data_IF_083140200011
#
_entry.id   IF_083140200011
#
_cell.length_a   1.000
_cell.length_b   1.000
_cell.length_c   1.000
_cell.angle_alpha   90.00
_cell.angle_beta   90.00
_cell.angle_gamma   90.00
#
_symmetry.space_group_name_H-M   'P 1'
#
loop_
_entity.id
_entity.type
_entity.pdbx_description
1 polymer ?
#
# COMPACT_ATOMS: atom_id res chain seq x y z
N UNK A 1 -3.95 -24.34 -4.94
CA UNK A 1 -2.33 -24.10 -4.84
C UNK A 1 -2.71 -22.49 -4.69
N UNK A 2 -2.16 -21.57 -3.93
CA UNK A 2 -1.99 -20.21 -4.46
C UNK A 2 -0.60 -20.05 -5.10
N UNK A 3 -0.62 -18.70 -6.27
CA UNK A 3 0.74 -18.25 -6.40
C UNK A 3 0.87 -16.56 -5.70
N UNK A 4 1.59 -16.28 -5.58
CA UNK A 4 2.10 -15.08 -5.16
C UNK A 4 3.32 -14.39 -5.74
N UNK A 5 2.71 -13.13 -6.70
CA UNK A 5 3.57 -12.24 -7.13
C UNK A 5 3.77 -11.15 -6.25
N UNK A 6 5.17 -10.49 -6.01
CA UNK A 6 5.49 -9.64 -5.65
C UNK A 6 4.68 -8.07 -6.43
N UNK A 7 5.86 -7.01 -6.33
CA UNK A 7 5.06 -5.57 -7.26
C UNK A 7 5.46 -6.19 -8.92
N UNK A 8 4.02 -5.70 -9.14
CA UNK A 8 4.61 -5.82 -10.87
C UNK A 8 4.53 -4.36 -11.73
N UNK A 9 6.16 -4.22 -11.40
CA UNK A 9 6.41 -2.55 -12.09
C UNK A 9 6.35 -3.52 -13.71
N UNK A 10 5.11 -3.58 -14.20
CA UNK A 10 5.04 -4.06 -15.35
C UNK A 10 5.07 -2.66 -16.38
N UNK A 11 6.07 -3.00 -17.34
CA UNK A 11 6.46 -1.61 -18.35
C UNK A 11 6.19 -1.93 -19.81
N UNK A 12 6.43 -3.19 -20.20
CA UNK A 12 6.22 -3.80 -21.37
C UNK A 12 5.30 -5.19 -21.48
N UNK A 13 4.74 -5.54 -22.51
CA UNK A 13 3.78 -6.55 -22.91
C UNK A 13 4.56 -7.86 -22.43
N UNK A 14 4.17 -8.86 -22.16
CA UNK A 14 4.75 -10.10 -21.54
C UNK A 14 4.82 -11.47 -22.20
N UNK A 15 3.39 -11.26 -23.38
CA UNK A 15 2.49 -12.24 -24.20
C UNK A 15 3.71 -12.56 -25.69
N UNK A 16 4.79 -11.16 -25.88
CA UNK A 16 6.01 -11.63 -26.84
C UNK A 16 6.71 -12.60 -26.62
N UNK A 17 7.40 -12.92 -25.38
CA UNK A 17 8.50 -13.61 -25.26
C UNK A 17 8.45 -14.70 -25.06
N UNK A 18 9.04 -15.68 -25.53
CA UNK A 18 8.81 -17.24 -26.07
C UNK A 18 10.35 -17.90 -25.45
N UNK A 19 10.91 -17.40 -24.78
CA UNK A 19 11.99 -18.18 -24.23
C UNK A 19 11.81 -19.42 -23.18
N UNK A 20 12.06 -20.78 -23.11
CA UNK A 20 11.38 -21.72 -22.68
C UNK A 20 11.18 -21.33 -20.67
N UNK A 21 12.42 -20.98 -19.98
CA UNK A 21 12.57 -20.12 -18.83
C UNK A 21 11.36 -19.68 -18.60
N UNK A 22 11.32 -18.64 -19.22
CA UNK A 22 9.80 -17.81 -19.48
C UNK A 22 8.80 -18.50 -19.18
N UNK A 23 8.50 -19.23 -20.32
CA UNK A 23 7.55 -20.01 -20.20
C UNK A 23 7.27 -20.63 -18.76
N UNK A 24 7.82 -21.43 -18.78
CA UNK A 24 8.16 -22.02 -17.60
C UNK A 24 7.47 -21.54 -15.98
N UNK A 25 7.88 -20.37 -16.02
CA UNK A 25 7.52 -19.22 -15.31
C UNK A 25 6.39 -19.31 -15.09
N UNK A 26 5.58 -19.10 -16.50
CA UNK A 26 4.11 -18.37 -16.57
C UNK A 26 3.76 -19.55 -16.34
N UNK A 27 3.83 -20.71 -16.64
CA UNK A 27 2.93 -21.89 -16.42
C UNK A 27 3.05 -21.89 -14.55
N UNK A 28 3.85 -22.05 -13.86
CA UNK A 28 3.62 -22.01 -12.55
C UNK A 28 2.45 -21.03 -11.74
N UNK A 29 2.48 -19.54 -12.76
CA UNK A 29 1.44 -19.16 -12.32
C UNK A 29 -0.26 -19.30 -12.70
N UNK A 30 -0.26 -19.68 -14.36
CA UNK A 30 -1.39 -20.71 -14.75
C UNK A 30 -1.77 -21.74 -14.33
N UNK A 31 -0.99 -22.22 -13.69
CA UNK A 31 -1.35 -23.60 -12.91
C UNK A 31 -1.45 -23.78 -11.22
N UNK A 32 -1.82 -22.52 -10.92
CA UNK A 32 -2.44 -22.17 -9.36
C UNK A 32 -4.05 -22.08 -9.76
N UNK A 33 -4.50 -22.59 -8.73
CA UNK A 33 -6.00 -22.08 -8.08
C UNK A 33 -6.28 -20.79 -8.32
N UNK A 34 -5.52 -19.77 -7.76
CA UNK A 34 -5.63 -18.23 -7.55
C UNK A 34 -4.24 -17.60 -7.54
N UNK A 35 -4.02 -17.14 -8.38
CA UNK A 35 -2.86 -15.96 -8.94
C UNK A 35 -3.14 -14.69 -7.83
N UNK A 36 -2.06 -13.81 -7.54
CA UNK A 36 -1.95 -12.98 -7.32
C UNK A 36 -0.58 -11.91 -7.41
N UNK A 37 -0.69 -10.75 -7.81
CA UNK A 37 0.15 -10.01 -7.89
C UNK A 37 -0.20 -8.13 -7.56
N UNK A 38 0.86 -7.56 -6.72
CA UNK A 38 0.82 -6.41 -6.55
C UNK A 38 0.72 -5.47 -7.64
N UNK A 39 -0.18 -4.67 -8.37
CA UNK A 39 -0.04 -3.56 -8.88
C UNK A 39 0.22 -2.35 -8.69
N UNK A 40 1.59 -1.93 -8.55
CA UNK A 40 2.28 -0.83 -8.41
C UNK A 40 2.43 0.04 -9.48
N UNK A 41 1.64 0.00 -10.45
CA UNK A 41 1.52 0.79 -11.66
C UNK A 41 0.07 1.51 -11.76
N UNK A 42 -0.32 2.43 -11.57
CA UNK A 42 -1.42 3.17 -12.45
C UNK A 42 -1.33 2.89 -13.86
N UNK A 43 -2.57 2.33 -14.43
CA UNK A 43 -2.70 1.86 -15.82
C UNK A 43 -3.77 3.25 -16.18
N UNK A 44 -3.04 3.86 -17.26
CA UNK A 44 -3.89 4.94 -17.69
C UNK A 44 -3.13 5.66 -18.68
N UNK A 45 -3.60 6.58 -19.98
CA UNK A 45 -2.65 7.22 -21.11
C UNK A 45 -2.30 8.84 -20.75
N UNK A 46 -1.95 9.33 -19.33
CA UNK A 46 -2.58 10.33 -19.22
C UNK A 46 -3.51 11.74 -19.23
N UNK A 47 -4.63 10.61 -19.00
CA UNK A 47 -5.99 11.50 -18.74
C UNK A 47 -5.57 12.48 -17.57
N UNK A 48 -5.98 11.42 -16.39
CA UNK A 48 -5.57 12.40 -14.91
C UNK A 48 -4.16 13.06 -14.70
N UNK A 49 -4.34 13.74 -14.26
CA UNK A 49 -3.03 14.95 -13.82
C UNK A 49 -2.52 14.32 -12.54
N UNK A 50 -0.96 14.20 -12.59
CA UNK A 50 0.07 13.80 -11.61
C UNK A 50 -0.97 14.85 -10.17
N UNK A 51 -0.45 14.10 -9.37
CA UNK A 51 -0.44 14.82 -7.87
C UNK A 51 0.54 15.61 -7.73
N UNK A 52 0.23 16.10 -6.15
CA UNK A 52 1.26 17.35 -5.63
C UNK A 52 2.94 16.52 -5.45
N UNK A 53 2.31 14.98 -5.39
CA UNK A 53 3.46 14.09 -4.73
C UNK A 53 3.23 12.75 -5.00
N UNK A 54 4.31 12.35 -5.25
CA UNK A 54 4.07 10.82 -5.32
C UNK A 54 5.35 9.89 -4.65
N UNK A 55 6.21 10.28 -3.46
CA UNK A 55 7.20 10.13 -3.09
C UNK A 55 8.19 9.59 -3.60
N UNK A 56 8.53 10.04 -5.01
CA UNK A 56 9.34 9.55 -5.68
C UNK A 56 9.52 9.36 -7.41
N UNK A 57 8.86 9.09 -7.73
CA UNK A 57 7.94 8.37 -9.31
C UNK A 57 7.07 8.48 -9.50
N UNK A 58 6.37 9.15 -10.61
CA UNK A 58 5.08 8.91 -10.93
C UNK A 58 5.15 7.71 -11.59
N UNK A 59 4.39 6.11 -11.59
CA UNK A 59 4.65 5.27 -11.71
C UNK A 59 2.97 5.59 -12.54
N UNK A 60 3.10 5.16 -13.88
CA UNK A 60 1.97 5.14 -15.67
C UNK A 60 2.75 3.43 -15.93
N UNK A 61 1.80 3.43 -16.17
CA UNK A 61 1.89 1.89 -17.35
C UNK A 61 1.08 2.17 -18.57
N UNK A 62 1.25 1.64 -19.66
CA UNK A 62 -0.46 1.59 -20.58
C UNK A 62 -1.56 0.64 -20.45
N UNK A 63 -2.40 0.96 -20.62
CA UNK A 63 -3.90 0.10 -20.15
C UNK A 63 -3.63 -1.20 -20.88
N UNK A 64 -3.32 -1.17 -21.55
CA UNK A 64 -3.38 -2.47 -22.32
C UNK A 64 -2.48 -3.88 -21.92
N UNK A 65 -1.66 -3.33 -20.26
CA UNK A 65 -0.83 -3.99 -19.59
C UNK A 65 -1.36 -5.10 -18.59
N UNK A 66 -2.91 -4.41 -18.33
CA UNK A 66 -3.83 -5.20 -17.59
C UNK A 66 -4.42 -6.14 -18.08
N UNK A 67 -4.39 -6.34 -18.94
CA UNK A 67 -4.21 -7.47 -20.38
C UNK A 67 -3.11 -8.60 -20.23
N UNK A 68 -1.93 -8.30 -19.95
CA UNK A 68 -0.94 -8.83 -19.70
C UNK A 68 -1.07 -9.67 -18.80
N UNK A 69 -1.16 -8.89 -17.27
CA UNK A 69 -1.51 -9.61 -15.91
C UNK A 69 -2.17 -10.69 -15.78
N UNK A 70 -3.22 -10.81 -16.51
CA UNK A 70 -4.29 -11.71 -16.70
C UNK A 70 -3.67 -12.61 -17.48
N UNK A 71 -3.37 -12.34 -19.22
CA UNK A 71 -2.62 -13.09 -19.74
C UNK A 71 -1.55 -14.33 -18.80
N UNK A 72 -0.26 -13.62 -17.97
CA UNK A 72 0.27 -14.32 -17.23
C UNK A 72 -0.48 -15.41 -16.55
N UNK A 73 -1.81 -15.37 -16.15
CA UNK A 73 -2.46 -16.06 -15.18
C UNK A 73 -2.70 -15.71 -14.19
N UNK A 74 -2.75 -14.02 -13.68
CA UNK A 74 -3.07 -13.82 -12.14
C UNK A 74 -4.67 -13.59 -12.21
N UNK A 75 -5.18 -13.36 -11.30
CA UNK A 75 -6.67 -13.57 -11.09
C UNK A 75 -6.76 -12.24 -10.56
N UNK A 76 -6.16 -12.38 -9.16
CA UNK A 76 -5.99 -11.06 -8.42
C UNK A 76 -4.90 -9.99 -8.25
N UNK A 77 -5.29 -8.52 -7.68
CA UNK A 77 -4.05 -7.51 -7.92
C UNK A 77 -4.88 -6.91 -6.44
N UNK A 78 -3.89 -6.26 -5.81
CA UNK A 78 -3.84 -5.48 -4.70
C UNK A 78 -3.33 -3.86 -5.33
N UNK A 79 -3.93 -2.93 -5.12
CA UNK A 79 -4.10 -1.61 -5.23
C UNK A 79 -3.87 -0.38 -4.49
N UNK A 80 -3.15 -1.24 -3.44
CA UNK A 80 -3.08 0.12 -2.05
C UNK A 80 -2.02 -0.81 -2.24
N UNK A 81 -0.70 0.60 -2.30
CA UNK A 81 0.38 0.82 -2.30
C UNK A 81 0.79 1.86 -2.36
N UNK A 82 2.38 2.42 -2.38
CA UNK A 82 2.79 3.44 -2.05
C UNK A 82 2.40 4.53 -3.51
N UNK A 83 2.42 3.81 -4.56
CA UNK A 83 1.80 4.84 -5.91
C UNK A 83 0.24 4.38 -5.87
N UNK A 84 -0.32 4.25 -5.59
CA UNK A 84 -2.00 4.13 -5.84
C UNK A 84 -2.37 5.45 -6.28
N UNK A 85 -1.93 6.67 -5.18
CA UNK A 85 -2.27 8.07 -5.15
C UNK A 85 -1.29 9.31 -6.11
N UNK A 86 -0.33 8.72 -7.30
CA UNK A 86 0.25 9.29 -8.19
C UNK A 86 -0.23 9.83 -8.87
N UNK A 87 -1.62 9.45 -9.33
CA UNK A 87 -1.85 10.37 -10.12
C UNK A 87 -3.80 10.84 -9.56
N UNK A 88 -3.46 11.00 -8.59
CA UNK A 88 -4.62 10.86 -7.26
C UNK A 88 -6.00 10.07 -7.55
N UNK A 89 -7.52 10.31 -7.12
CA UNK A 89 -8.55 9.89 -7.50
C UNK A 89 -8.90 9.40 -8.92
N UNK A 90 -8.65 10.01 -10.08
CA UNK A 90 -8.44 9.52 -11.37
C UNK A 90 -7.28 7.95 -11.67
N UNK A 91 -6.50 8.20 -11.23
CA UNK A 91 -5.40 7.65 -11.78
C UNK A 91 -5.64 6.19 -11.20
N UNK A 92 -6.15 6.01 -9.58
CA UNK A 92 -6.44 4.34 -9.69
C UNK A 92 -7.93 3.90 -9.89
N UNK A 93 -8.84 5.06 -10.19
CA UNK A 93 -10.20 4.75 -10.53
C UNK A 93 -10.07 4.19 -12.22
N UNK A 94 -9.34 4.92 -13.07
CA UNK A 94 -8.84 4.64 -14.22
C UNK A 94 -8.26 3.19 -14.20
N UNK A 95 -6.92 2.93 -13.47
CA UNK A 95 -6.47 2.04 -13.63
C UNK A 95 -7.34 0.68 -12.49
N UNK A 96 -8.13 0.90 -11.67
CA UNK A 96 -9.27 -0.09 -11.62
C UNK A 96 -9.48 -0.66 -12.34
N UNK A 97 -10.53 0.38 -13.19
CA UNK A 97 -11.40 0.39 -14.65
C UNK A 97 -10.59 -0.95 -15.66
N UNK A 98 -9.60 -0.71 -16.15
CA UNK A 98 -8.48 -1.46 -16.58
C UNK A 98 -8.37 -2.63 -16.20
N UNK A 99 -8.48 -3.11 -15.03
CA UNK A 99 -8.18 -4.22 -14.43
C UNK A 99 -9.28 -5.05 -14.56
N UNK A 100 -10.13 -4.36 -13.56
CA UNK A 100 -11.69 -5.19 -13.99
C UNK A 100 -12.20 -5.43 -15.26
N UNK A 101 -11.82 -4.68 -16.43
CA UNK A 101 -12.41 -4.89 -17.40
C UNK A 101 -11.38 -6.15 -18.36
N UNK A 102 -10.07 -6.63 -18.07
CA UNK A 102 -9.27 -7.72 -17.66
C UNK A 102 -9.41 -9.09 -17.51
N UNK A 103 -10.20 -9.14 -16.52
CA UNK A 103 -10.85 -10.34 -15.60
C UNK A 103 -10.42 -9.97 -13.85
N UNK A 104 -9.49 -9.09 -13.80
CA UNK A 104 -9.03 -8.75 -12.67
C UNK A 104 -9.62 -8.36 -11.13
N UNK A 105 -9.70 -9.39 -10.31
CA UNK A 105 -10.69 -8.79 -8.67
C UNK A 105 -9.31 -8.25 -8.50
N UNK A 106 -10.09 -6.77 -8.22
CA UNK A 106 -9.24 -5.72 -7.79
C UNK A 106 -9.27 -5.12 -6.35
N UNK A 107 -8.50 -5.22 -5.52
CA UNK A 107 -8.76 -4.99 -3.99
C UNK A 107 -8.10 -3.45 -3.10
N UNK A 108 -8.60 -3.03 -1.99
CA UNK A 108 -7.82 -1.74 -1.55
C UNK A 108 -7.37 -0.26 -1.59
N UNK A 109 -8.39 -0.42 -3.17
CA UNK A 109 -8.73 0.64 -3.81
C UNK A 109 -10.29 0.92 -3.82
N UNK A 110 -10.92 2.36 -3.41
CA UNK A 110 -12.35 2.46 -3.31
C UNK A 110 -13.05 4.49 -3.65
N UNK A 111 -14.27 4.18 -4.08
CA UNK A 111 -14.50 5.73 -4.15
C UNK A 111 -14.56 6.53 -2.52
N UNK A 112 -14.30 5.85 -1.19
CA UNK A 112 -14.32 5.72 -0.07
C UNK A 112 -13.68 4.83 0.85
N UNK A 113 -13.54 5.25 2.47
CA UNK A 113 -12.51 4.60 2.94
C UNK A 113 -13.72 2.92 3.43
N UNK A 114 -15.03 2.58 3.24
CA UNK A 114 -15.33 1.71 3.24
C UNK A 114 -15.39 0.91 2.32
N UNK A 115 -15.52 1.06 1.00
CA UNK A 115 -14.64 0.38 -0.24
C UNK A 115 -13.73 0.53 -0.40
N UNK A 116 -12.95 0.79 0.35
CA UNK A 116 -11.26 0.37 0.36
C UNK A 116 -10.92 -1.00 0.85
N UNK A 117 -11.52 -0.24 2.12
CA UNK A 117 -11.31 -1.88 3.07
C UNK A 117 -12.48 -3.48 2.76
N UNK A 118 -13.62 -3.23 1.74
CA UNK A 118 -13.93 -4.08 1.75
C UNK A 118 -13.12 -5.44 0.67
N UNK A 119 -13.26 -6.46 1.62
CA UNK A 119 -12.49 -7.43 0.65
C UNK A 119 -13.08 -8.13 -0.16
N UNK A 120 -12.12 -8.60 -1.17
CA UNK A 120 -12.73 -8.85 -3.00
C UNK A 120 -12.65 -10.49 -2.73
N UNK A 121 -13.46 -10.53 -3.62
CA UNK A 121 -13.91 -12.32 -3.53
C UNK A 121 -13.27 -12.86 -5.21
N UNK A 122 -12.40 -14.24 -5.22
CA UNK A 122 -12.08 -15.39 -6.59
C UNK A 122 -13.19 -16.50 -5.91
N UNK A 123 -13.94 -16.68 -7.30
CA UNK A 123 -14.32 -17.70 -6.57
C UNK A 123 -13.67 -18.91 -7.46
N UNK A 124 -13.14 -20.07 -7.06
CA UNK A 124 -12.64 -21.38 -7.77
C UNK A 124 -13.51 -22.37 -7.46
N UNK A 125 -12.72 -23.72 -8.10
CA UNK A 125 -13.77 -24.82 -8.08
C UNK A 125 -13.37 -25.35 -6.29
N UNK A 126 -12.59 -25.09 -6.19
CA UNK A 126 -12.21 -25.61 -4.70
C UNK A 126 -12.87 -24.99 -3.32
N UNK A 127 -13.12 -23.83 -3.66
CA UNK A 127 -13.49 -22.77 -2.82
C UNK A 127 -13.63 -20.97 -3.21
N UNK A 128 -13.78 -20.39 -2.29
CA UNK A 128 -13.85 -19.11 -2.44
C UNK A 128 -12.68 -18.17 -1.53
N UNK A 129 -11.70 -17.40 -2.44
CA UNK A 129 -10.11 -16.43 -2.43
C UNK A 129 -10.80 -15.34 -1.79
N UNK A 130 -10.28 -14.22 -0.85
CA UNK A 130 -10.44 -13.19 -0.47
C UNK A 130 -9.28 -12.37 -0.91
N UNK A 131 -9.37 -11.50 -1.21
CA UNK A 131 -8.27 -10.17 -1.00
C UNK A 131 -8.62 -9.15 -0.51
N UNK A 132 -8.11 -9.12 0.52
CA UNK A 132 -7.79 -7.77 1.30
C UNK A 132 -6.69 -7.20 0.85
N UNK A 133 -6.56 -5.70 0.19
CA UNK A 133 -5.23 -5.29 0.48
C UNK A 133 -4.83 -3.80 0.97
N UNK A 134 -3.84 -3.64 1.69
CA UNK A 134 -4.31 -2.51 2.77
C UNK A 134 -2.17 -2.32 1.97
N UNK A 135 -1.73 -0.54 2.31
CA UNK A 135 -0.75 -0.10 1.97
C UNK A 135 0.00 0.84 3.66
N UNK A 136 0.95 0.17 4.22
CA UNK A 136 1.56 0.91 5.76
C UNK A 136 2.25 1.85 5.07
N UNK A 137 2.93 2.11 3.62
CA UNK A 137 3.55 3.53 3.06
C UNK A 137 3.13 3.57 1.84
N UNK A 138 2.51 5.18 2.08
CA UNK A 138 1.76 6.24 1.09
C UNK A 138 2.20 7.48 1.54
N UNK A 139 2.11 8.84 0.41
CA UNK A 139 1.73 9.75 0.79
C UNK A 139 0.10 9.87 1.30
N UNK A 140 0.26 11.40 2.05
CA UNK A 140 -1.21 11.63 2.63
C UNK A 140 -2.55 11.83 1.59
N UNK A 141 -2.19 12.02 0.77
CA UNK A 141 -3.59 12.48 -0.23
C UNK A 141 -3.98 10.90 -1.20
N UNK A 142 -2.93 9.78 -0.74
CA UNK A 142 -3.61 8.90 -1.13
C UNK A 142 -4.56 7.96 -0.55
N UNK A 143 -4.90 8.44 0.52
CA UNK A 143 -5.78 7.54 1.22
C UNK A 143 -7.07 7.84 1.42
N UNK A 144 -8.04 6.72 1.57
CA UNK A 144 -9.16 6.88 1.13
C UNK A 144 -9.96 7.25 2.88
N UNK A 145 -11.02 8.46 2.47
CA UNK A 145 -11.57 8.82 3.70
C UNK A 145 -13.37 8.31 3.82
N UNK A 146 -13.64 8.28 4.86
CA UNK A 146 -14.79 7.67 5.06
C UNK A 146 -15.70 9.28 4.86
N UNK A 147 -16.95 9.13 3.76
CA UNK A 147 -17.96 9.62 4.43
C UNK A 147 -18.77 10.05 5.43
N UNK A 148 -19.29 11.38 5.71
CA UNK A 148 -19.85 11.67 7.35
C UNK A 148 -20.90 12.80 6.86
N UNK A 149 -22.06 12.29 6.73
CA UNK A 149 -23.44 13.62 6.98
C UNK A 149 -23.60 13.60 5.47
N UNK A 150 -23.71 15.08 5.11
CA UNK A 150 -23.07 15.25 3.64
C UNK A 150 -21.88 15.43 2.82
N UNK A 151 -21.22 14.94 3.86
CA UNK A 151 -19.47 14.98 3.47
C UNK A 151 -19.34 13.94 2.79
N UNK A 152 -18.95 14.00 1.21
CA UNK A 152 -18.44 12.52 0.47
C UNK A 152 -17.58 12.23 0.94
N UNK A 153 -17.50 10.72 0.85
CA UNK A 153 -16.44 9.90 1.03
C UNK A 153 -14.93 10.38 0.28
N UNK A 154 -13.90 9.97 0.42
CA UNK A 154 -13.03 10.48 -0.31
C UNK A 154 -12.33 9.62 -0.93
N UNK A 155 -11.65 9.02 -2.52
CA UNK A 155 -11.52 8.11 -3.36
C UNK A 155 -10.28 8.26 -2.79
N UNK A 156 -9.67 7.07 -2.83
CA UNK A 156 -8.08 7.00 -2.33
C UNK A 156 -8.11 5.00 -2.16
N UNK A 157 -6.59 4.75 -1.62
CA UNK A 157 -6.22 3.41 -0.67
C UNK A 157 -6.81 3.43 0.60
N UNK A 158 -6.60 1.70 0.84
CA UNK A 158 -7.00 1.29 2.26
C UNK A 158 -5.58 1.22 3.29
N UNK A 159 -5.61 2.07 4.28
CA UNK A 159 -4.20 2.64 4.85
C UNK A 159 -4.43 1.09 6.09
N UNK A 160 -3.23 1.10 6.39
CA UNK A 160 -2.15 0.36 7.32
C UNK A 160 -1.30 1.42 7.99
N UNK A 161 -1.51 2.44 8.65
CA UNK A 161 -0.88 3.60 9.29
C UNK A 161 0.07 2.43 10.71
N UNK A 162 1.29 3.08 10.83
CA UNK A 162 2.31 2.28 11.87
C UNK A 162 2.63 3.23 12.62
N UNK A 163 2.09 2.64 13.55
CA UNK A 163 2.71 4.33 14.93
C UNK A 163 4.00 3.57 15.53
N UNK A 164 5.33 4.20 14.86
CA UNK A 164 6.51 4.00 15.53
C UNK A 164 7.41 4.34 16.66
N UNK A 165 8.01 4.05 17.11
CA UNK A 165 8.53 4.60 18.40
C UNK A 165 9.83 4.01 18.36
N UNK A 166 11.02 4.70 19.09
CA UNK A 166 12.25 4.16 19.59
C UNK A 166 12.25 3.85 21.29
N UNK A 167 13.02 3.04 21.33
CA UNK A 167 13.37 2.34 22.76
C UNK A 167 14.32 2.91 23.24
N UNK A 168 14.91 3.34 24.36
CA UNK A 168 16.11 3.21 25.48
C UNK A 168 16.01 3.31 26.92
N UNK A 169 17.36 2.38 27.01
CA UNK A 169 17.24 2.58 28.71
C UNK A 169 16.63 3.63 29.38
N UNK A 170 15.69 3.65 31.10
CA UNK A 170 15.67 4.82 31.01
C UNK A 170 16.58 5.71 31.85
N UNK A 171 18.10 5.22 32.67
CA UNK A 171 19.04 5.97 32.16
C UNK A 171 20.09 6.38 30.99
N UNK A 172 19.65 5.85 29.51
CA UNK A 172 20.07 6.05 28.96
C UNK A 172 19.32 7.36 28.01
N UNK A 173 18.07 7.76 28.74
CA UNK A 173 16.90 8.08 28.27
C UNK A 173 17.19 9.59 29.07
N UNK A 174 17.10 9.20 30.25
CA UNK A 174 17.20 10.54 31.11
C UNK A 174 18.79 11.52 30.82
N UNK A 175 19.16 10.84 30.59
CA UNK A 175 21.05 11.32 29.96
C UNK A 175 20.77 12.33 28.59
N UNK A 176 20.33 11.57 28.01
CA UNK A 176 19.78 11.97 26.25
C UNK A 176 18.73 13.49 26.94
N UNK A 177 17.76 13.58 27.19
CA UNK A 177 16.88 14.38 28.25
C UNK A 177 17.69 15.56 28.40
N UNK A 178 18.40 15.27 29.30
CA UNK A 178 19.25 16.80 30.34
C UNK A 178 20.59 17.42 28.66
N UNK A 179 20.76 16.22 27.97
CA UNK A 179 21.69 16.93 26.95
C UNK A 179 21.05 17.87 25.94
N UNK A 180 19.58 17.04 25.65
CA UNK A 180 18.85 18.09 24.87
C UNK A 180 18.44 19.41 25.58
N UNK A 181 18.06 19.20 26.92
CA UNK A 181 17.65 20.72 27.29
C UNK A 181 18.47 21.63 27.82
N UNK A 182 19.79 21.05 27.67
CA UNK A 182 21.00 21.87 28.15
C UNK A 182 21.64 22.72 26.50
N UNK A 183 21.31 21.90 25.63
CA UNK A 183 21.16 22.47 24.49
C UNK A 183 19.87 23.49 23.87
N UNK A 184 19.01 24.02 24.79
CA UNK A 184 17.97 24.01 24.79
C UNK A 184 16.62 23.44 23.65
N UNK A 185 16.69 22.48 23.63
CA UNK A 185 15.84 21.60 22.96
C UNK A 185 14.33 21.45 23.36
N UNK A 186 13.38 21.79 23.14
CA UNK A 186 12.49 20.80 23.40
C UNK A 186 12.29 19.29 23.62
N UNK A 187 11.88 18.67 24.83
CA UNK A 187 12.02 17.39 24.99
C UNK A 187 10.98 16.85 25.02
N UNK A 188 10.04 17.51 24.83
CA UNK A 188 8.44 17.33 24.97
C UNK A 188 7.32 17.84 26.27
N UNK A 189 6.61 17.21 26.60
CA UNK A 189 5.92 17.91 27.86
C UNK A 189 6.15 17.01 29.22
N UNK A 190 6.67 18.13 29.96
CA UNK A 190 6.97 17.69 31.41
C UNK A 190 6.13 16.42 32.19
N UNK A 191 6.46 15.16 32.68
CA UNK A 191 5.58 13.98 33.12
C UNK A 191 5.06 13.27 31.74
N UNK A 192 5.73 13.21 30.81
CA UNK A 192 5.30 12.21 30.24
C UNK A 192 6.39 11.05 29.92
N UNK A 193 6.27 10.03 30.47
CA UNK A 193 7.21 8.89 30.62
C UNK A 193 8.56 8.75 28.91
N UNK A 194 8.56 9.42 27.74
CA UNK A 194 9.55 9.47 26.75
C UNK A 194 9.59 10.68 26.27
N UNK A 195 10.62 11.26 25.44
CA UNK A 195 11.18 11.81 25.00
C UNK A 195 10.73 12.39 23.14
N UNK A 196 10.50 13.42 23.14
CA UNK A 196 10.28 13.72 21.36
C UNK A 196 11.01 14.76 21.21
N UNK A 197 12.08 14.22 20.14
CA UNK A 197 12.90 14.81 19.51
C UNK A 197 12.92 14.42 17.98
N UNK A 198 12.82 15.68 17.08
CA UNK A 198 13.74 15.78 15.68
C UNK A 198 12.11 14.55 14.99
N UNK A 199 10.90 14.84 15.39
CA UNK A 199 9.96 14.18 15.10
C UNK A 199 10.07 13.06 15.94
N UNK A 200 11.13 11.93 16.02
CA UNK A 200 11.13 10.65 16.79
C UNK A 200 10.75 11.13 18.32
N UNK A 201 9.89 10.27 18.66
CA UNK A 201 9.35 9.37 20.16
C UNK A 201 9.95 8.50 20.17
N UNK A 202 10.75 8.67 21.44
CA UNK A 202 11.86 8.03 22.47
C UNK A 202 11.00 7.25 23.80
N UNK A 203 10.63 5.69 23.88
CA UNK A 203 9.88 5.74 24.96
C UNK A 203 11.14 5.13 25.88
N UNK A 204 10.76 4.82 27.12
CA UNK A 204 11.80 3.77 28.19
C UNK A 204 11.24 2.69 27.83
N UNK A 205 12.51 1.67 27.62
CA UNK A 205 12.56 0.60 27.01
C UNK A 205 13.82 -0.69 27.59
N UNK A 206 13.37 -1.89 27.72
CA UNK A 206 14.86 -2.81 28.64
C UNK A 206 15.60 -2.84 27.79
N UNK A 207 16.27 -2.22 26.56
CA UNK A 207 17.42 -2.02 25.46
C UNK A 207 17.17 -0.82 24.31
N UNK A 208 17.70 -0.70 23.71
CA UNK A 208 17.61 0.40 22.73
C UNK A 208 17.02 -0.22 21.54
N UNK A 209 16.17 0.05 20.96
CA UNK A 209 15.17 -0.28 19.67
C UNK A 209 14.64 0.50 18.98
N UNK A 210 13.54 -0.02 18.39
CA UNK A 210 12.55 0.20 17.31
C UNK A 210 10.92 -0.49 17.52
N UNK A 211 9.90 0.03 18.40
CA UNK A 211 9.05 -0.89 17.98
C UNK A 211 7.90 0.04 17.14
N UNK A 212 6.76 -0.78 17.01
CA UNK A 212 5.49 -0.13 16.18
C UNK A 212 4.43 -0.86 16.57
N UNK A 213 3.51 0.07 16.48
CA UNK A 213 1.56 -0.93 16.52
C UNK A 213 0.93 0.17 15.34
N UNK A 214 0.12 -1.06 14.77
CA UNK A 214 -0.87 -0.66 13.61
C UNK A 214 -1.92 0.52 14.37
N UNK A 215 -1.89 1.13 13.48
CA UNK A 215 -3.03 2.71 14.04
C UNK A 215 -4.59 1.91 14.54
N UNK A 216 -5.10 1.97 15.42
CA UNK A 216 -6.05 1.46 15.85
C UNK A 216 -7.59 1.64 15.14
N UNK A 217 -7.52 2.52 14.37
CA UNK A 217 -8.45 3.02 13.63
C UNK A 217 -7.99 2.84 11.93
N UNK A 218 -7.09 2.20 11.63
CA UNK A 218 -7.41 1.07 10.61
C UNK A 218 -7.21 -0.51 10.53
N UNK A 219 -7.39 -0.99 11.94
CA UNK A 219 -8.01 -2.49 12.08
C UNK A 219 -8.79 -2.65 12.30
N UNK A 220 -10.14 -1.60 12.67
CA UNK A 220 -11.46 -1.87 13.01
C UNK A 220 -12.01 -1.61 11.76
#
# INVERSE_FOLDING_TARGET
TIALGGDAIITRRLSPYKEPQFLDMIELVRSADAAFVNLEMLLHDYEPFPAASSGGTYMRGEPSLAGELAWAGFDLVSMANNHTGDYGADGHRITRRYAEAAGLVSAGTGENLAEAREARFLETQDGRVALISVASSFTDHSVAGPAKGAVRGRPGLNPLRINSWRTMEPDKLERLRAMMEEVGLNTGREGEPGLTIFGNRILPGEETGRDSEPDPNDVE
#
